data_IF_507799283322
#
_entry.id   IF_507799283322
#
_cell.length_a   1.000
_cell.length_b   1.000
_cell.length_c   1.000
_cell.angle_alpha   90.00
_cell.angle_beta   90.00
_cell.angle_gamma   90.00
#
_symmetry.space_group_name_H-M   'P 1'
#
loop_
_entity.id
_entity.type
_entity.pdbx_description
1 polymer ?
#
# COMPACT_ATOMS: atom_id res chain seq x y z
N UNK A 1 24.69 -12.52 -15.10
CA UNK A 1 23.68 -11.51 -15.33
C UNK A 1 22.55 -11.81 -13.94
N UNK A 2 21.91 -11.08 -12.70
CA UNK A 2 20.84 -11.66 -12.44
C UNK A 2 19.08 -10.93 -12.94
N UNK A 3 18.28 -11.93 -13.56
CA UNK A 3 17.06 -11.97 -13.97
C UNK A 3 16.45 -11.13 -13.05
N UNK A 4 15.54 -9.91 -12.97
CA UNK A 4 14.60 -10.17 -11.82
C UNK A 4 13.07 -9.10 -12.49
N UNK A 5 12.30 -9.92 -11.90
CA UNK A 5 10.72 -9.70 -12.44
C UNK A 5 10.25 -8.83 -11.39
N UNK A 6 10.01 -7.50 -11.81
CA UNK A 6 9.07 -6.69 -10.74
C UNK A 6 7.84 -6.67 -11.30
N UNK A 7 6.97 -6.00 -10.20
CA UNK A 7 5.58 -5.49 -10.61
C UNK A 7 5.48 -3.88 -9.79
N UNK A 8 4.66 -3.27 -10.99
CA UNK A 8 3.95 -2.14 -10.37
C UNK A 8 2.36 -2.10 -9.98
N UNK A 9 1.64 -1.76 -8.70
CA UNK A 9 0.47 -2.23 -8.78
C UNK A 9 -0.17 -0.62 -8.96
N UNK A 10 -1.75 -0.99 -9.56
CA UNK A 10 -2.39 0.32 -9.85
C UNK A 10 -3.54 -0.34 -9.53
N UNK A 11 -4.47 0.35 -8.23
CA UNK A 11 -5.26 0.35 -8.48
C UNK A 11 -6.79 1.41 -7.83
N UNK A 12 -7.97 1.76 -7.34
CA UNK A 12 -8.56 3.06 -6.97
C UNK A 12 -8.23 2.79 -5.37
N UNK A 13 -8.08 3.97 -4.68
CA UNK A 13 -7.76 3.78 -3.16
C UNK A 13 -8.46 4.87 -2.43
N UNK A 14 -9.48 4.98 -2.74
CA UNK A 14 -10.82 5.82 -2.45
C UNK A 14 -11.80 5.62 -1.25
N UNK A 15 -11.34 4.40 -0.51
CA UNK A 15 -11.98 3.87 0.88
C UNK A 15 -11.57 4.92 1.87
N UNK A 16 -12.58 5.25 2.40
CA UNK A 16 -12.41 5.79 3.94
C UNK A 16 -12.07 4.71 5.05
N UNK A 17 -12.54 3.73 4.60
CA UNK A 17 -11.98 2.39 5.10
C UNK A 17 -10.56 2.07 5.08
N UNK A 18 -9.35 2.20 6.28
CA UNK A 18 -8.05 1.65 5.57
C UNK A 18 -7.97 0.23 5.42
N UNK A 19 -8.12 -0.54 5.99
CA UNK A 19 -8.51 -2.09 5.94
C UNK A 19 -9.01 -2.74 4.60
N UNK A 20 -9.89 -1.74 4.29
CA UNK A 20 -10.17 -2.06 2.82
C UNK A 20 -9.44 -2.14 1.82
N UNK A 21 -8.44 -1.12 1.76
CA UNK A 21 -7.18 -0.48 0.71
C UNK A 21 -6.38 -1.24 0.60
N UNK A 22 -5.89 -1.84 2.41
CA UNK A 22 -5.02 -2.74 2.47
C UNK A 22 -5.13 -3.65 2.10
N UNK A 23 -6.06 -4.50 2.21
CA UNK A 23 -7.11 -5.92 1.87
C UNK A 23 -6.89 -5.81 -0.04
N UNK A 24 -7.11 -4.42 -0.63
CA UNK A 24 -6.99 -4.42 -2.13
C UNK A 24 -5.34 -4.28 -2.80
N UNK A 25 -4.52 -3.77 -1.60
CA UNK A 25 -3.54 -3.68 -2.34
C UNK A 25 -2.59 -5.18 -1.62
N UNK A 26 -2.83 -5.91 -0.71
CA UNK A 26 -2.60 -7.09 -0.31
C UNK A 26 -2.89 -8.40 -1.92
N UNK A 27 -3.90 -7.97 -1.93
CA UNK A 27 -4.62 -9.11 -3.16
C UNK A 27 -3.95 -9.11 -4.57
N UNK A 28 -3.46 -7.72 -5.04
CA UNK A 28 -2.78 -7.24 -5.89
C UNK A 28 -1.19 -8.15 -5.79
N UNK A 29 -0.64 -7.61 -4.87
CA UNK A 29 0.72 -8.50 -4.12
C UNK A 29 0.70 -9.68 -4.22
N UNK A 30 -0.07 -10.68 -4.17
CA UNK A 30 -0.46 -12.23 -3.98
C UNK A 30 -0.59 -12.39 -5.31
N UNK A 31 -1.43 -12.07 -6.02
CA UNK A 31 -0.97 -11.87 -7.38
C UNK A 31 -0.12 -11.10 -8.45
N UNK A 32 0.59 -10.45 -8.13
CA UNK A 32 1.81 -10.17 -8.96
C UNK A 32 2.83 -11.26 -8.25
N UNK A 33 2.91 -11.82 -7.15
CA UNK A 33 3.62 -13.22 -6.46
C UNK A 33 3.40 -14.32 -7.51
N UNK A 34 2.25 -14.23 -7.12
CA UNK A 34 1.92 -15.70 -8.22
C UNK A 34 2.61 -15.60 -9.88
N UNK A 35 2.23 -14.42 -10.14
CA UNK A 35 3.05 -14.16 -11.16
C UNK A 35 4.50 -13.98 -11.43
N UNK A 36 5.44 -14.54 -10.53
CA UNK A 36 7.02 -14.65 -10.35
C UNK A 36 7.41 -13.33 -10.25
N UNK A 37 6.23 -12.09 -9.51
CA UNK A 37 7.03 -10.98 -9.13
C UNK A 37 7.97 -11.20 -8.07
N UNK A 38 9.26 -10.47 -8.31
CA UNK A 38 10.47 -10.55 -6.34
C UNK A 38 10.39 -9.46 -6.03
N UNK A 39 10.18 -8.46 -7.21
CA UNK A 39 9.88 -7.21 -6.04
C UNK A 39 8.36 -6.09 -6.36
N UNK A 40 8.16 -5.77 -6.01
CA UNK A 40 6.26 -5.24 -5.94
C UNK A 40 6.15 -3.79 -5.21
N UNK A 41 5.76 -3.11 -6.01
CA UNK A 41 5.45 -1.71 -6.04
C UNK A 41 4.29 -1.53 -5.42
N UNK A 42 3.59 -0.93 -4.47
CA UNK A 42 2.47 -0.55 -4.32
C UNK A 42 2.27 1.05 -4.68
N UNK A 43 0.82 2.05 -4.99
CA UNK A 43 0.81 3.40 -4.99
C UNK A 43 1.66 4.48 -3.24
N UNK A 44 1.75 5.07 -3.76
CA UNK A 44 2.06 6.28 -2.98
C UNK A 44 0.74 6.62 -2.00
N UNK A 45 0.63 6.50 -0.37
CA UNK A 45 -0.57 6.73 0.67
C UNK A 45 -1.50 5.79 0.60
N UNK A 46 -1.28 4.17 0.59
CA UNK A 46 -2.25 3.43 -0.38
C UNK A 46 -3.14 3.42 1.10
N UNK A 47 -3.03 3.34 2.39
CA UNK A 47 -4.07 2.55 3.02
C UNK A 47 -5.24 4.08 3.51
N UNK A 48 -5.20 4.84 2.60
CA UNK A 48 -6.02 5.91 2.38
C UNK A 48 -6.29 6.85 1.09
N UNK A 49 -7.33 7.87 0.96
CA UNK A 49 -7.85 8.71 0.00
C UNK A 49 -6.06 9.26 0.61
N UNK A 50 -5.78 10.02 -1.15
CA UNK A 50 -4.74 11.26 -0.78
C UNK A 50 -4.88 12.67 -0.19
N UNK A 51 -4.87 12.44 0.64
CA UNK A 51 -5.03 14.18 1.51
C UNK A 51 -4.19 15.33 1.40
N UNK A 52 -3.21 14.89 0.60
CA UNK A 52 -2.46 16.32 0.21
C UNK A 52 -3.25 17.42 -0.46
N UNK A 53 -4.52 17.24 -0.78
CA UNK A 53 -5.14 18.50 -1.36
C UNK A 53 -5.58 19.68 -0.38
N UNK A 54 -5.17 19.33 1.21
CA UNK A 54 -5.50 20.45 1.87
C UNK A 54 -4.66 20.37 2.68
N UNK A 55 -3.96 21.96 3.46
CA UNK A 55 -3.52 21.47 4.85
C UNK A 55 -4.66 21.51 6.01
N UNK A 56 -4.85 20.68 6.55
CA UNK A 56 -5.17 20.41 8.05
C UNK A 56 -4.16 19.87 8.86
N UNK A 57 -4.16 20.35 9.97
CA UNK A 57 -3.62 19.73 11.60
C UNK A 57 -4.14 18.57 11.92
N UNK A 58 -5.17 17.95 11.49
CA UNK A 58 -5.65 16.92 12.21
C UNK A 58 -5.25 15.81 11.25
N UNK A 59 -4.35 16.28 10.03
CA UNK A 59 -3.94 15.04 9.43
C UNK A 59 -2.84 14.33 9.84
N UNK A 60 -2.17 15.14 10.37
CA UNK A 60 -1.04 15.05 11.37
C UNK A 60 -1.53 13.63 11.76
N UNK A 61 -2.80 13.08 12.80
CA UNK A 61 -3.24 12.05 13.56
C UNK A 61 -3.12 10.38 12.58
N UNK A 62 -3.06 11.06 11.32
CA UNK A 62 -2.88 9.47 10.74
C UNK A 62 -1.33 8.87 10.46
N UNK A 63 -0.21 9.45 11.11
CA UNK A 63 0.97 8.94 11.11
C UNK A 63 1.17 7.97 12.40
N UNK A 64 1.75 7.13 11.75
CA UNK A 64 2.07 6.09 13.30
C UNK A 64 3.84 5.57 12.88
N UNK A 65 4.31 5.09 13.49
CA UNK A 65 5.38 4.33 14.13
C UNK A 65 5.47 3.20 12.60
N UNK A 66 6.74 3.36 11.76
CA UNK A 66 6.62 2.18 10.60
C UNK A 66 6.08 0.70 11.00
N UNK A 67 6.54 0.53 12.10
CA UNK A 67 6.43 -0.90 12.35
C UNK A 67 5.20 -1.38 13.36
N UNK A 68 4.77 -0.30 13.79
CA UNK A 68 3.44 -0.80 13.75
C UNK A 68 1.82 -0.36 13.14
N UNK A 69 2.19 0.22 11.64
CA UNK A 69 1.78 0.51 10.82
C UNK A 69 0.61 -0.99 9.91
N UNK A 70 -0.52 -0.73 9.93
CA UNK A 70 -0.92 -1.90 9.46
C UNK A 70 -0.99 -2.50 8.30
N UNK A 71 -0.59 -1.04 7.22
CA UNK A 71 -0.18 -1.27 6.27
C UNK A 71 0.89 -2.08 5.86
N UNK A 72 2.35 -1.58 7.12
CA UNK A 72 3.17 -2.37 6.94
C UNK A 72 3.14 -3.94 7.48
N UNK A 73 2.39 -3.93 8.98
CA UNK A 73 2.42 -5.57 9.22
C UNK A 73 1.52 -6.68 8.04
N UNK A 74 1.08 -6.00 7.46
CA UNK A 74 0.17 -6.34 6.24
C UNK A 74 0.90 -7.49 5.43
N UNK A 75 1.93 -6.47 4.94
CA UNK A 75 3.11 -7.12 4.05
C UNK A 75 4.01 -7.59 4.26
N UNK A 76 4.36 -7.52 5.65
CA UNK A 76 5.16 -8.68 6.28
C UNK A 76 5.22 -10.75 6.51
N UNK A 77 3.81 -10.58 5.93
CA UNK A 77 3.19 -12.16 5.55
C UNK A 77 3.84 -12.81 4.50
#
# INVERSE_FOLDING_TARGET
MTMLTIAALQLPLGSSDEAENIAAVAALVEQAAAAGAQVILPPELFSGPYFCKVEDEALFALARPAAQHPSVLAMQK
#
